data_IF_660993252389
#
_entry.id   IF_660993252389
#
_cell.length_a   1.000
_cell.length_b   1.000
_cell.length_c   1.000
_cell.angle_alpha   90.00
_cell.angle_beta   90.00
_cell.angle_gamma   90.00
#
_symmetry.space_group_name_H-M   'P 1'
#
loop_
_entity.id
_entity.type
_entity.pdbx_description
1 polymer ?
#
# COMPACT_ATOMS: atom_id res chain seq x y z
N UNK A 1 19.99 7.16 10.32
CA UNK A 1 19.83 8.42 10.11
C UNK A 1 19.47 9.44 11.54
N UNK A 2 20.03 9.96 12.28
CA UNK A 2 19.95 10.47 13.88
C UNK A 2 18.59 11.16 13.27
N UNK A 3 17.84 11.23 14.00
CA UNK A 3 16.74 11.85 14.78
C UNK A 3 16.71 13.59 15.22
N UNK A 4 15.76 14.11 14.83
CA UNK A 4 16.25 15.59 15.17
C UNK A 4 14.57 15.75 16.08
N UNK A 5 13.94 15.03 17.28
CA UNK A 5 13.02 15.48 17.89
C UNK A 5 12.09 16.90 17.95
N UNK A 6 13.08 18.00 17.76
CA UNK A 6 12.05 19.18 18.18
C UNK A 6 11.21 19.27 16.61
N UNK A 7 12.50 18.98 15.56
CA UNK A 7 11.80 19.26 13.97
C UNK A 7 10.93 17.98 13.74
N UNK A 8 10.84 16.83 14.47
CA UNK A 8 10.27 16.00 14.24
C UNK A 8 8.91 16.69 14.45
N UNK A 9 8.56 16.93 15.76
CA UNK A 9 7.54 17.73 16.26
C UNK A 9 7.05 18.87 15.54
N UNK A 10 7.59 19.10 14.87
CA UNK A 10 7.34 20.56 13.90
C UNK A 10 6.69 20.59 12.32
N UNK A 11 7.86 19.37 12.36
CA UNK A 11 7.42 18.27 10.48
C UNK A 11 5.67 17.87 10.77
N UNK A 12 5.31 17.39 11.31
CA UNK A 12 3.93 16.41 11.99
C UNK A 12 3.06 18.00 12.11
N UNK A 13 3.34 18.54 12.86
CA UNK A 13 2.37 19.80 12.89
C UNK A 13 2.37 20.92 11.60
N UNK A 14 3.15 20.52 10.66
CA UNK A 14 3.25 21.77 9.42
C UNK A 14 2.30 20.41 8.52
N UNK A 15 3.05 19.13 8.53
CA UNK A 15 2.64 18.61 7.77
C UNK A 15 0.94 18.25 7.92
N UNK A 16 0.37 18.13 9.21
CA UNK A 16 -1.37 18.27 9.27
C UNK A 16 -2.02 18.86 8.57
N UNK A 17 -1.60 20.50 7.86
CA UNK A 17 -1.74 21.40 7.68
C UNK A 17 -2.43 20.87 6.36
N UNK A 18 -1.35 20.11 5.59
CA UNK A 18 -1.70 19.69 4.19
C UNK A 18 -2.86 18.27 4.64
N UNK A 19 -2.74 17.65 5.47
CA UNK A 19 -3.60 16.50 5.49
C UNK A 19 -5.18 16.71 6.02
N UNK A 20 -5.33 17.68 6.09
CA UNK A 20 -6.24 18.86 6.37
C UNK A 20 -7.45 18.42 4.71
N UNK A 21 -6.45 18.60 3.63
CA UNK A 21 -7.32 19.02 2.13
C UNK A 21 -7.25 17.44 1.44
N UNK A 22 -7.10 15.99 2.68
CA UNK A 22 -7.46 15.17 2.19
C UNK A 22 -8.80 14.49 2.00
N UNK A 23 -9.41 14.08 1.35
CA UNK A 23 -11.05 14.62 0.74
C UNK A 23 -11.97 13.35 1.55
N UNK A 24 -11.16 12.37 1.96
CA UNK A 24 -11.84 10.96 2.96
C UNK A 24 -12.11 11.01 4.39
N UNK A 25 -10.77 12.20 4.86
CA UNK A 25 -10.87 12.26 6.26
C UNK A 25 -11.77 12.39 6.83
N UNK A 26 -12.87 13.15 6.92
CA UNK A 26 -14.14 12.20 7.67
C UNK A 26 -14.62 11.04 7.51
N UNK A 27 -14.88 10.57 6.45
CA UNK A 27 -15.10 8.92 6.87
C UNK A 27 -14.68 7.60 7.09
N UNK A 28 -12.93 8.11 6.70
CA UNK A 28 -12.08 6.98 6.87
C UNK A 28 -12.30 6.50 8.74
N UNK A 29 -12.81 7.19 9.34
CA UNK A 29 -12.74 6.80 11.24
C UNK A 29 -14.30 6.08 10.95
N UNK A 30 -15.11 6.42 10.14
CA UNK A 30 -16.38 5.60 10.52
C UNK A 30 -16.65 5.31 9.13
N UNK A 31 -16.45 4.71 8.21
CA UNK A 31 -16.47 4.21 7.05
C UNK A 31 -18.05 3.64 6.81
N UNK A 32 -18.51 3.95 5.83
CA UNK A 32 -19.82 3.19 5.42
C UNK A 32 -20.31 1.98 5.04
N UNK A 33 -21.34 1.60 5.36
CA UNK A 33 -21.32 0.33 4.90
C UNK A 33 -21.32 -0.24 3.18
N UNK A 34 -20.28 -1.39 3.18
CA UNK A 34 -19.70 -1.88 2.14
C UNK A 34 -18.51 -1.40 2.03
N UNK A 35 -17.84 -0.03 3.05
CA UNK A 35 -16.54 0.25 2.76
C UNK A 35 -15.44 -1.01 2.95
N UNK A 36 -14.79 -1.89 2.37
CA UNK A 36 -13.76 -2.64 2.60
C UNK A 36 -12.76 -2.71 3.68
N UNK A 37 -12.08 -1.41 3.70
CA UNK A 37 -10.98 -1.66 4.41
C UNK A 37 -11.37 -0.91 5.46
N UNK A 38 -10.31 -1.42 6.83
CA UNK A 38 -10.51 -0.95 7.70
C UNK A 38 -10.51 0.67 8.50
N UNK A 39 -11.31 0.52 8.93
CA UNK A 39 -11.61 2.34 9.58
C UNK A 39 -9.89 2.85 9.97
N UNK A 40 -9.68 4.15 9.92
CA UNK A 40 -8.87 5.03 9.49
C UNK A 40 -8.52 6.10 10.57
N UNK A 41 -8.16 6.55 11.17
CA UNK A 41 -7.98 7.72 11.97
C UNK A 41 -6.59 8.57 11.84
N UNK A 42 -6.52 9.08 10.36
CA UNK A 42 -5.53 10.08 10.17
C UNK A 42 -4.86 11.16 11.36
N UNK A 43 -5.84 11.97 11.36
CA UNK A 43 -5.39 12.41 12.64
C UNK A 43 -4.95 12.08 13.37
N UNK A 44 -5.84 11.45 14.46
CA UNK A 44 -5.13 10.93 15.89
C UNK A 44 -4.16 10.51 15.75
N UNK A 45 -4.05 9.28 14.51
CA UNK A 45 -2.40 8.72 14.40
C UNK A 45 -1.25 9.70 14.33
N UNK A 46 -1.78 10.73 13.47
CA UNK A 46 -0.42 11.78 13.56
C UNK A 46 -0.22 12.38 15.25
N UNK A 47 -0.94 12.38 15.77
CA UNK A 47 -1.38 13.10 17.18
C UNK A 47 -0.26 12.22 18.10
N UNK A 48 -0.59 10.63 17.66
CA UNK A 48 0.22 10.26 18.84
C UNK A 48 1.49 10.11 18.15
N UNK A 49 1.86 9.83 16.92
CA UNK A 49 3.16 10.17 16.29
C UNK A 49 3.60 11.10 16.44
N UNK A 50 3.08 12.44 16.80
CA UNK A 50 3.88 13.37 17.27
C UNK A 50 4.21 13.95 18.66
N UNK A 51 3.39 12.93 20.09
CA UNK A 51 4.00 12.86 21.01
C UNK A 51 4.76 12.05 21.25
N UNK A 52 5.06 10.47 20.49
CA UNK A 52 5.87 9.40 20.34
C UNK A 52 7.17 10.29 20.05
N UNK A 53 7.19 11.35 19.65
CA UNK A 53 8.31 12.02 18.49
C UNK A 53 8.47 12.54 19.84
N UNK A 54 8.29 13.59 20.66
CA UNK A 54 8.21 14.97 21.82
C UNK A 54 8.84 14.11 22.65
N UNK A 55 8.67 12.39 23.01
CA UNK A 55 9.43 11.59 24.25
C UNK A 55 10.14 10.80 23.72
N UNK A 56 11.10 11.04 23.17
CA UNK A 56 12.14 10.82 22.21
C UNK A 56 12.24 8.74 21.80
N UNK A 57 10.52 8.68 21.41
CA UNK A 57 10.40 7.07 21.08
C UNK A 57 10.95 6.70 20.19
N UNK A 58 10.80 7.27 18.65
CA UNK A 58 11.70 6.50 17.75
C UNK A 58 13.60 6.87 17.49
N UNK A 59 14.09 5.43 17.68
CA UNK A 59 15.05 5.40 18.04
C UNK A 59 16.14 5.86 16.50
N UNK A 60 15.67 6.53 15.52
CA UNK A 60 16.41 6.89 14.43
C UNK A 60 14.97 7.54 13.41
N UNK A 61 15.78 8.49 12.58
CA UNK A 61 14.84 9.69 11.65
C UNK A 61 14.31 7.96 10.56
N UNK A 62 14.46 6.80 10.06
CA UNK A 62 13.59 5.99 9.58
C UNK A 62 12.55 5.61 9.83
N UNK A 63 13.13 5.10 11.50
CA UNK A 63 11.39 4.57 12.51
C UNK A 63 10.76 5.93 12.35
N UNK A 64 10.85 7.32 12.25
CA UNK A 64 9.72 8.16 12.69
C UNK A 64 9.51 8.11 11.40
N UNK A 65 9.86 8.25 9.92
CA UNK A 65 9.34 8.18 8.50
C UNK A 65 8.74 7.33 8.26
N UNK A 66 8.70 5.91 8.41
CA UNK A 66 8.41 4.77 8.67
C UNK A 66 6.70 4.62 9.47
N UNK A 67 6.87 5.52 10.38
CA UNK A 67 5.34 5.89 11.45
C UNK A 67 4.69 6.55 10.69
N UNK A 68 5.38 7.63 10.00
CA UNK A 68 3.96 8.60 8.56
C UNK A 68 4.17 7.63 7.88
N UNK A 69 4.90 6.93 7.06
CA UNK A 69 4.32 6.66 5.94
C UNK A 69 3.52 5.09 6.23
N UNK A 70 3.34 4.16 6.88
CA UNK A 70 2.32 3.64 7.86
C UNK A 70 1.19 3.95 8.29
N UNK A 71 0.94 5.19 8.45
CA UNK A 71 -0.04 5.88 9.06
C UNK A 71 -1.02 5.85 7.34
N UNK A 72 -0.22 6.64 6.73
CA UNK A 72 -0.84 7.31 5.30
C UNK A 72 -1.50 6.01 4.47
N UNK A 73 -0.73 4.58 4.78
CA UNK A 73 -1.04 4.03 4.02
C UNK A 73 -2.36 2.76 4.17
N UNK A 74 -2.31 3.25 5.96
CA UNK A 74 -3.52 2.84 6.41
C UNK A 74 -4.71 3.06 6.08
N UNK A 75 -4.51 4.84 5.45
CA UNK A 75 -5.89 4.82 4.47
C UNK A 75 -6.74 4.47 3.26
N UNK A 76 -5.54 3.39 2.60
CA UNK A 76 -5.50 2.58 1.37
C UNK A 76 -5.79 3.57 0.27
N UNK A 77 -5.25 4.90 -0.01
CA UNK A 77 -5.38 5.73 -0.71
C UNK A 77 -3.93 6.13 -1.45
N UNK A 78 -4.00 5.39 -2.79
CA UNK A 78 -2.44 5.70 -3.47
C UNK A 78 -2.31 7.00 -3.54
N UNK A 79 -2.91 8.24 -3.70
CA UNK A 79 -2.61 9.53 -3.59
C UNK A 79 -2.39 10.27 -2.70
N UNK A 80 -2.92 9.56 -1.12
CA UNK A 80 -2.22 9.76 -0.58
C UNK A 80 -0.90 9.17 0.60
N UNK A 81 0.58 9.80 -0.05
CA UNK A 81 1.39 9.83 0.17
C UNK A 81 2.19 10.78 0.31
N UNK A 82 3.68 10.56 1.47
CA UNK A 82 4.65 11.82 1.56
C UNK A 82 6.04 10.96 1.03
N UNK A 83 6.58 11.96 0.47
CA UNK A 83 8.55 11.25 0.10
C UNK A 83 9.13 11.77 1.32
N UNK A 84 9.69 11.02 1.90
CA UNK A 84 10.45 10.72 3.07
C UNK A 84 12.06 10.23 3.10
N UNK A 85 12.79 11.70 3.54
CA UNK A 85 13.90 11.56 3.00
C UNK A 85 14.69 10.03 3.00
N UNK A 86 14.45 9.69 4.51
CA UNK A 86 14.84 8.43 5.22
C UNK A 86 14.71 7.08 4.23
N UNK A 87 13.28 6.96 3.39
CA UNK A 87 12.58 5.73 2.94
C UNK A 87 13.00 5.47 1.54
N UNK A 88 13.86 6.43 0.83
CA UNK A 88 13.91 6.72 -0.57
C UNK A 88 15.07 6.80 -1.21
N UNK A 89 16.40 6.44 -0.52
CA UNK A 89 17.95 6.68 -0.49
C UNK A 89 18.44 5.89 -1.55
N UNK A 90 17.60 4.58 -1.82
CA UNK A 90 17.80 3.50 -2.74
C UNK A 90 16.51 2.63 -3.23
N UNK A 91 16.49 2.75 -4.64
CA UNK A 91 15.93 1.49 -4.87
C UNK A 91 15.84 0.30 -5.34
N UNK A 92 15.29 -0.71 -4.98
CA UNK A 92 15.58 -1.94 -5.44
C UNK A 92 14.76 -2.51 -6.46
N UNK A 93 15.06 -2.81 -7.91
CA UNK A 93 14.14 -2.59 -9.29
C UNK A 93 14.50 -4.38 -9.15
N UNK A 94 13.37 -5.26 -9.46
CA UNK A 94 13.51 -6.98 -10.93
C UNK A 94 13.16 -6.22 -11.73
N UNK A 95 14.00 -6.85 -12.87
CA UNK A 95 13.49 -6.87 -13.93
C UNK A 95 12.98 -8.23 -14.53
N UNK A 96 11.65 -8.19 -13.56
CA UNK A 96 10.51 -9.04 -14.19
C UNK A 96 9.52 -8.60 -13.59
N UNK A 97 9.17 -7.17 -14.78
CA UNK A 97 7.53 -7.19 -14.62
C UNK A 97 6.61 -8.65 -14.38
N UNK A 98 5.45 -8.66 -13.82
CA UNK A 98 4.01 -9.45 -13.23
C UNK A 98 2.96 -8.94 -14.31
N UNK A 99 2.29 -10.09 -15.27
CA UNK A 99 1.11 -9.68 -15.42
C UNK A 99 0.07 -10.58 -15.06
N UNK A 100 -1.29 -10.17 -14.88
CA UNK A 100 -2.62 -11.10 -14.53
C UNK A 100 -3.01 -10.93 -15.35
N UNK A 101 -3.39 -12.61 -16.11
CA UNK A 101 -4.35 -12.47 -17.50
C UNK A 101 -5.27 -13.73 -17.51
N UNK A 102 -6.53 -13.27 -17.22
CA UNK A 102 -8.02 -13.91 -17.86
C UNK A 102 -7.72 -14.62 -19.01
N UNK A 103 -7.89 -16.01 -18.95
CA UNK A 103 -8.06 -17.11 -20.50
C UNK A 103 -9.04 -16.44 -21.06
N UNK A 104 -10.11 -15.68 -20.36
CA UNK A 104 -11.57 -16.02 -21.10
C UNK A 104 -11.82 -14.27 -20.85
N UNK A 105 -11.51 -13.49 -19.92
CA UNK A 105 -12.18 -12.19 -19.46
C UNK A 105 -12.79 -12.52 -18.27
N UNK A 106 -13.50 -13.99 -17.93
CA UNK A 106 -14.03 -14.15 -16.66
C UNK A 106 -13.64 -15.45 -15.44
N UNK A 107 -12.80 -16.11 -16.42
CA UNK A 107 -12.05 -17.06 -15.37
C UNK A 107 -10.83 -16.34 -14.70
N UNK A 108 -11.27 -16.90 -13.13
CA UNK A 108 -9.75 -16.10 -11.80
C UNK A 108 -8.11 -15.88 -12.92
N UNK A 109 -7.96 -14.98 -13.11
CA UNK A 109 -6.76 -14.52 -13.73
C UNK A 109 -5.25 -15.23 -13.49
N UNK A 110 -4.87 -15.35 -13.70
CA UNK A 110 -3.32 -16.05 -13.17
C UNK A 110 -2.45 -15.52 -13.96
N UNK A 111 -1.25 -15.30 -12.76
CA UNK A 111 -0.01 -14.18 -12.63
C UNK A 111 1.04 -15.23 -13.52
N UNK A 112 1.73 -14.17 -14.62
CA UNK A 112 2.69 -14.58 -15.57
C UNK A 112 3.98 -13.80 -15.02
N UNK A 113 5.09 -13.86 -15.54
CA UNK A 113 5.88 -13.39 -16.00
C UNK A 113 5.99 -12.46 -17.05
N UNK A 114 5.97 -11.11 -17.52
CA UNK A 114 5.42 -10.56 -18.28
C UNK A 114 6.21 -11.30 -20.17
N UNK A 115 7.45 -11.37 -19.99
CA UNK A 115 8.32 -12.01 -20.96
C UNK A 115 7.62 -13.45 -21.22
N UNK A 116 7.31 -14.12 -20.18
CA UNK A 116 6.40 -15.79 -20.43
C UNK A 116 5.18 -15.34 -21.32
N UNK A 117 4.37 -14.34 -20.79
CA UNK A 117 2.84 -14.17 -20.97
C UNK A 117 3.20 -13.82 -22.44
N UNK A 118 4.06 -13.31 -23.47
CA UNK A 118 3.82 -12.76 -24.38
C UNK A 118 4.11 -14.35 -25.42
N UNK A 119 4.14 -15.13 -24.93
CA UNK A 119 4.89 -16.71 -25.47
C UNK A 119 3.65 -17.39 -25.64
N UNK A 120 2.63 -17.11 -24.88
CA UNK A 120 1.14 -17.78 -24.21
C UNK A 120 0.57 -17.94 -25.64
N UNK A 121 0.28 -17.14 -26.61
CA UNK A 121 -0.11 -17.65 -27.59
C UNK A 121 0.47 -18.71 -28.96
N UNK A 122 1.78 -18.66 -28.45
CA UNK A 122 2.91 -19.64 -29.58
C UNK A 122 3.02 -20.91 -28.88
N UNK A 123 2.96 -20.95 -27.59
CA UNK A 123 3.61 -21.92 -26.64
C UNK A 123 2.91 -22.66 -25.50
N UNK A 124 2.45 -23.59 -25.51
CA UNK A 124 1.79 -24.29 -24.55
C UNK A 124 2.71 -24.97 -23.42
N UNK A 125 3.62 -24.24 -23.39
CA UNK A 125 4.55 -25.03 -22.12
C UNK A 125 4.65 -23.64 -21.00
N UNK A 126 3.95 -22.21 -21.25
CA UNK A 126 4.17 -21.18 -20.31
C UNK A 126 3.69 -21.51 -19.23
N UNK A 127 3.86 -21.73 -18.10
CA UNK A 127 3.13 -21.94 -16.63
C UNK A 127 3.12 -20.78 -16.06
N UNK A 128 1.66 -20.57 -15.31
CA UNK A 128 1.63 -19.62 -14.50
C UNK A 128 2.50 -19.58 -12.92
N UNK A 129 3.17 -18.54 -12.22
CA UNK A 129 3.71 -18.62 -10.93
C UNK A 129 2.87 -18.45 -10.17
N UNK A 130 3.29 -19.72 -9.20
CA UNK A 130 2.34 -20.15 -8.41
C UNK A 130 2.94 -19.80 -6.89
N UNK A 131 4.30 -19.31 -6.50
CA UNK A 131 4.51 -18.85 -5.67
C UNK A 131 5.84 -17.71 -5.58
N UNK A 132 6.20 -17.21 -4.57
CA UNK A 132 6.65 -16.01 -4.52
C UNK A 132 7.49 -16.29 -3.24
N UNK A 133 8.95 -16.05 -2.93
CA UNK A 133 9.57 -16.74 -1.86
C UNK A 133 8.87 -17.93 -1.13
N UNK A 134 8.31 -18.57 -1.92
CA UNK A 134 7.52 -20.00 -1.02
C UNK A 134 6.07 -19.51 -0.68
N UNK A 135 5.76 -18.28 -0.68
CA UNK A 135 4.36 -17.82 -0.18
C UNK A 135 3.34 -18.05 -1.79
N UNK A 136 2.13 -18.11 -1.30
CA UNK A 136 1.54 -18.17 -2.63
C UNK A 136 1.41 -16.91 -3.39
N UNK A 137 0.92 -16.58 -4.55
CA UNK A 137 1.34 -15.79 -5.56
C UNK A 137 0.10 -14.62 -4.88
N UNK A 138 -0.99 -14.88 -4.91
CA UNK A 138 -2.13 -13.82 -4.33
C UNK A 138 -1.58 -13.23 -2.81
N UNK A 139 -1.35 -14.19 -1.75
CA UNK A 139 -1.12 -13.65 -0.68
C UNK A 139 0.37 -12.63 -0.88
N UNK A 140 1.32 -13.05 -1.54
CA UNK A 140 2.39 -12.22 -1.54
C UNK A 140 2.34 -10.80 -2.12
N UNK A 141 1.49 -11.11 -3.47
CA UNK A 141 1.05 -9.44 -4.03
C UNK A 141 0.11 -8.86 -3.16
N UNK A 142 -0.91 -9.37 -2.27
CA UNK A 142 -1.64 -8.52 -1.14
C UNK A 142 -0.80 -7.96 -0.49
N UNK A 143 0.37 -8.43 0.00
CA UNK A 143 1.40 -8.46 1.00
C UNK A 143 1.93 -7.17 1.08
N UNK A 144 2.44 -7.22 -0.54
CA UNK A 144 2.97 -6.15 -0.73
C UNK A 144 1.74 -4.64 -1.47
N UNK A 145 1.21 -4.92 -1.73
CA UNK A 145 0.12 -3.60 -2.40
C UNK A 145 -0.67 -2.99 -1.16
N UNK A 146 -0.40 -3.31 -0.17
CA UNK A 146 -0.18 -3.00 1.35
C UNK A 146 -1.09 -1.28 1.38
N UNK A 147 -1.82 -0.79 1.47
CA UNK A 147 -1.78 0.90 1.38
C UNK A 147 -1.29 1.50 0.47
N UNK A 148 -1.31 0.76 -0.89
CA UNK A 148 -1.20 1.36 -2.67
C UNK A 148 -2.41 1.54 -3.32
N UNK A 149 -3.39 1.05 -3.07
CA UNK A 149 -4.86 0.84 -3.27
C UNK A 149 -5.95 0.51 -2.55
N UNK A 150 -7.08 1.07 -2.43
CA UNK A 150 -8.49 0.05 -1.87
C UNK A 150 -8.51 -1.59 -2.77
N UNK A 151 -9.24 -2.48 -2.14
CA UNK A 151 -8.93 -3.34 -2.32
C UNK A 151 -9.95 -4.07 -3.79
N UNK A 152 -10.91 -3.31 -4.16
CA UNK A 152 -11.27 -3.44 -5.56
C UNK A 152 -10.45 -3.08 -6.41
N UNK A 153 -9.72 -1.94 -6.15
CA UNK A 153 -8.87 -1.84 -7.14
C UNK A 153 -7.39 -2.63 -7.54
N UNK A 154 -7.02 -3.23 -6.49
CA UNK A 154 -6.13 -4.21 -5.99
C UNK A 154 -6.59 -5.98 -6.90
N UNK A 155 -7.78 -5.96 -6.52
CA UNK A 155 -8.42 -7.32 -7.01
C UNK A 155 -9.80 -7.08 -7.92
N UNK A 156 -9.51 -6.08 -9.55
CA UNK A 156 -9.81 -5.86 -10.35
C UNK A 156 -10.57 -7.21 -11.19
N UNK A 157 -10.58 -8.34 -10.63
CA UNK A 157 -11.11 -9.39 -11.15
C UNK A 157 -11.91 -10.59 -9.57
N UNK A 158 -12.62 -10.40 -8.93
CA UNK A 158 -13.31 -10.70 -8.00
C UNK A 158 -14.51 -10.25 -7.60
N UNK A 159 -14.70 -9.66 -8.40
CA UNK A 159 -16.61 -9.08 -8.73
C UNK A 159 -17.56 -10.14 -9.80
N UNK A 160 -17.53 -11.49 -9.02
CA UNK A 160 -18.59 -12.32 -8.40
C UNK A 160 -20.19 -11.61 -7.92
N UNK A 161 -20.45 -10.43 -8.25
CA UNK A 161 -21.64 -10.05 -7.63
C UNK A 161 -22.93 -11.09 -7.86
N UNK A 162 -22.90 -11.71 -6.83
CA UNK A 162 -24.16 -12.99 -6.99
C UNK A 162 -24.85 -12.02 -5.82
N UNK A 163 -25.71 -11.86 -6.91
CA UNK A 163 -27.02 -10.60 -6.29
C UNK A 163 -28.20 -12.34 -6.59
N UNK A 164 -28.85 -12.62 -5.69
CA UNK A 164 -30.22 -13.25 -5.60
C UNK A 164 -30.78 -12.89 -6.72
#
# INVERSE_FOLDING_TARGET
MPLDEGRAVSFVEEYRKYLQFQSTLEILPNPPEGYLMPPTDLLGGLDEIQVKAAIGFYSNQYDFDTAISDLLKSAYDGHLAIRLCSLHYFGLEIDMPLVSISSNGTALPQVYAYNDALQLQNESSVSPIISINGEDVMGYLLSVGYGSQDWDAMLVCHSKVETR
#
